data_IF_995142694633
#
_entry.id   IF_995142694633
#
_cell.length_a   1.000
_cell.length_b   1.000
_cell.length_c   1.000
_cell.angle_alpha   90.00
_cell.angle_beta   90.00
_cell.angle_gamma   90.00
#
_symmetry.space_group_name_H-M   'P 1'
#
loop_
_entity.id
_entity.type
_entity.pdbx_description
1 polymer ?
#
# COMPACT_ATOMS: atom_id res chain seq x y z
N UNK A 1 5.69 6.44 7.53
CA UNK A 1 5.48 6.28 6.59
C UNK A 1 5.77 7.66 5.48
N UNK A 2 5.67 8.66 6.01
CA UNK A 2 5.11 10.58 5.94
C UNK A 2 6.48 10.93 6.07
N UNK A 3 7.50 10.76 6.92
CA UNK A 3 9.01 10.67 6.43
C UNK A 3 9.56 10.69 5.24
N UNK A 4 9.21 9.72 4.73
CA UNK A 4 9.70 9.47 3.40
C UNK A 4 9.55 9.47 2.37
N UNK A 5 8.47 10.20 2.63
CA UNK A 5 7.13 11.03 0.99
C UNK A 5 7.59 12.38 0.89
N UNK A 6 7.81 13.02 -0.39
CA UNK A 6 8.48 14.29 -0.63
C UNK A 6 7.42 14.68 -1.68
N UNK A 7 6.92 15.87 -0.80
CA UNK A 7 5.76 16.60 -1.47
C UNK A 7 6.44 17.50 -2.91
N UNK A 8 5.59 17.87 -3.39
CA UNK A 8 5.50 18.89 -4.98
C UNK A 8 6.52 20.08 -4.61
N UNK A 9 7.71 20.47 -4.93
CA UNK A 9 8.49 21.81 -4.74
C UNK A 9 8.65 22.38 -6.12
N UNK A 10 9.38 23.75 -6.35
CA UNK A 10 9.66 24.14 -7.36
C UNK A 10 10.45 23.51 -8.25
N UNK A 11 11.37 22.94 -7.85
CA UNK A 11 11.91 21.85 -8.82
C UNK A 11 11.81 20.42 -8.70
N UNK A 12 10.65 19.78 -8.05
CA UNK A 12 10.54 18.63 -7.69
C UNK A 12 9.18 18.56 -8.16
N UNK A 13 8.70 17.44 -8.36
CA UNK A 13 7.35 16.61 -9.00
C UNK A 13 6.70 16.51 -7.84
N UNK A 14 7.16 16.13 -7.15
CA UNK A 14 6.72 15.28 -5.44
C UNK A 14 6.67 13.45 -6.02
N UNK A 15 6.60 12.86 -4.83
CA UNK A 15 6.14 11.10 -4.99
C UNK A 15 4.89 10.86 -5.40
N UNK A 16 4.75 10.13 -6.20
CA UNK A 16 3.40 9.91 -6.67
C UNK A 16 3.12 8.28 -5.83
N UNK A 17 2.39 8.35 -4.94
CA UNK A 17 1.70 7.40 -3.78
C UNK A 17 0.01 6.78 -4.16
N UNK A 18 0.66 5.64 -4.88
CA UNK A 18 -0.91 4.40 -5.08
C UNK A 18 -1.17 3.54 -3.79
N UNK A 19 -2.04 3.61 -3.11
CA UNK A 19 -2.34 3.48 -1.97
C UNK A 19 -3.75 1.98 -2.41
N UNK A 20 -3.92 0.83 -1.89
CA UNK A 20 -4.87 -0.19 -2.20
C UNK A 20 -5.87 0.44 -1.57
N UNK A 21 -7.43 0.13 -1.78
CA UNK A 21 -9.07 0.57 -1.67
C UNK A 21 -8.93 0.58 -0.29
N UNK A 22 -8.38 -1.34 0.31
CA UNK A 22 -8.91 -0.91 1.69
C UNK A 22 -8.11 -0.77 2.23
N UNK A 23 -7.07 0.09 2.67
CA UNK A 23 -6.59 1.25 3.34
C UNK A 23 -7.20 2.50 3.63
N UNK A 24 -8.00 2.38 2.69
CA UNK A 24 -8.45 4.26 2.50
C UNK A 24 -8.72 4.58 3.11
N UNK A 25 -9.67 3.93 4.39
CA UNK A 25 -10.23 4.52 5.79
C UNK A 25 -9.06 4.84 6.55
N UNK A 26 -8.32 4.43 7.40
CA UNK A 26 -7.15 4.88 7.55
C UNK A 26 -6.18 5.82 7.12
N UNK A 27 -6.31 6.39 5.65
CA UNK A 27 -5.55 7.35 5.04
C UNK A 27 -6.59 8.35 5.11
N UNK A 28 -7.52 8.59 5.15
CA UNK A 28 -9.15 9.18 5.46
C UNK A 28 -8.47 9.62 6.97
N UNK A 29 -9.17 8.73 7.91
CA UNK A 29 -8.46 9.13 9.19
C UNK A 29 -7.09 10.11 9.73
N UNK A 30 -6.07 9.79 8.80
CA UNK A 30 -4.97 10.30 9.21
C UNK A 30 -5.20 11.86 8.34
N UNK A 31 -5.59 11.77 7.03
CA UNK A 31 -5.32 13.06 6.93
C UNK A 31 -6.56 13.69 7.22
N UNK A 32 -7.48 13.08 8.07
CA UNK A 32 -8.33 14.21 8.98
C UNK A 32 -7.95 14.86 10.20
N UNK A 33 -6.98 14.00 11.06
CA UNK A 33 -5.92 14.38 11.85
C UNK A 33 -4.86 15.46 11.53
N UNK A 34 -4.67 15.46 10.36
CA UNK A 34 -3.82 16.53 9.25
C UNK A 34 -4.72 17.78 8.98
N UNK A 35 -6.07 17.61 9.67
CA UNK A 35 -6.90 19.05 9.09
C UNK A 35 -7.28 19.12 7.44
N UNK A 36 -6.60 18.16 6.54
CA UNK A 36 -7.09 17.84 5.31
C UNK A 36 -8.36 17.32 4.98
N UNK A 37 -9.20 17.50 5.80
CA UNK A 37 -10.49 16.87 5.64
C UNK A 37 -11.26 17.04 6.56
N UNK A 38 -12.73 17.19 6.56
CA UNK A 38 -13.33 17.98 7.38
C UNK A 38 -14.15 16.59 7.96
N UNK A 39 -14.67 17.14 9.32
CA UNK A 39 -15.24 15.96 9.73
C UNK A 39 -16.67 15.31 9.28
N UNK A 40 -17.50 15.98 8.45
CA UNK A 40 -18.59 15.85 7.73
C UNK A 40 -18.53 14.78 6.20
N UNK A 41 -17.18 15.08 6.06
CA UNK A 41 -16.44 14.45 5.38
C UNK A 41 -16.41 12.38 5.35
N UNK A 42 -15.89 12.55 6.81
CA UNK A 42 -15.81 11.28 7.15
C UNK A 42 -17.20 10.70 7.50
N UNK A 43 -17.82 11.47 7.96
CA UNK A 43 -19.40 10.81 8.41
C UNK A 43 -20.40 10.49 6.64
N UNK A 44 -19.65 10.97 5.79
CA UNK A 44 -20.08 10.84 4.53
C UNK A 44 -19.05 9.44 3.82
N UNK A 45 -18.11 8.45 4.57
CA UNK A 45 -17.90 7.89 3.68
C UNK A 45 -18.42 6.79 3.29
N UNK A 46 -18.73 5.79 1.55
CA UNK A 46 -19.56 5.37 1.17
C UNK A 46 -20.76 5.95 0.86
N UNK A 47 -20.80 7.38 1.18
CA UNK A 47 -22.02 8.02 0.82
C UNK A 47 -21.42 9.38 -0.18
N UNK A 48 -20.96 9.21 -1.36
CA UNK A 48 -20.39 9.99 -2.36
C UNK A 48 -21.89 10.55 -3.01
N UNK A 49 -22.50 10.79 -2.94
CA UNK A 49 -23.98 11.05 -3.71
C UNK A 49 -24.61 11.95 -2.57
N UNK A 50 -24.21 12.13 -1.27
CA UNK A 50 -25.36 12.95 -0.38
C UNK A 50 -24.42 14.49 -0.53
N UNK A 51 -25.38 15.36 -0.22
CA UNK A 51 -25.26 16.47 -0.26
C UNK A 51 -23.90 17.18 0.81
N UNK A 52 -23.13 18.18 -0.23
CA UNK A 52 -22.00 18.04 0.64
C UNK A 52 -20.59 16.65 0.41
N UNK A 53 -21.28 16.33 -0.77
CA UNK A 53 -20.26 15.29 -1.15
C UNK A 53 -19.48 14.10 0.25
N UNK A 54 -19.54 13.28 -0.01
CA UNK A 54 -18.30 11.92 0.84
C UNK A 54 -16.84 11.77 0.29
N UNK A 55 -16.68 11.00 1.37
CA UNK A 55 -15.05 10.32 0.47
C UNK A 55 -15.54 8.74 0.35
N UNK A 56 -15.17 8.78 -1.25
CA UNK A 56 -14.79 7.59 -1.89
C UNK A 56 -14.51 6.71 -1.43
N UNK A 57 -15.02 5.16 -1.38
CA UNK A 57 -14.23 3.60 -0.75
C UNK A 57 -13.53 3.05 -1.84
N UNK A 58 -13.20 3.58 -3.04
CA UNK A 58 -12.95 3.49 -3.98
C UNK A 58 -12.26 4.50 -4.35
N UNK A 59 -10.66 4.39 -4.21
CA UNK A 59 -9.66 6.32 -4.45
C UNK A 59 -10.02 6.11 -6.05
N UNK A 60 -9.79 7.38 -6.13
CA UNK A 60 -9.64 7.64 -7.37
C UNK A 60 -9.49 9.35 -7.89
N UNK A 61 -8.70 9.70 -8.63
CA UNK A 61 -8.44 11.32 -8.53
C UNK A 61 -9.77 12.36 -9.65
N UNK A 62 -10.63 10.90 -10.53
CA UNK A 62 -12.07 11.71 -10.92
C UNK A 62 -12.98 12.11 -10.24
N UNK A 63 -12.90 11.07 -8.86
CA UNK A 63 -14.01 11.88 -7.35
C UNK A 63 -13.41 12.37 -6.49
N UNK A 64 -12.09 12.38 -6.47
CA UNK A 64 -11.36 13.39 -5.60
C UNK A 64 -9.78 13.72 -5.79
N UNK A 65 -9.91 15.04 -7.15
CA UNK A 65 -8.39 15.18 -7.97
C UNK A 65 -8.10 16.09 -7.01
N UNK A 66 -7.76 16.69 -6.22
CA UNK A 66 -6.80 17.26 -5.37
C UNK A 66 -6.62 16.62 -4.04
N UNK A 67 -6.73 14.80 -4.00
CA UNK A 67 -6.30 14.53 -3.19
C UNK A 67 -5.73 12.80 -3.39
N UNK A 68 -6.54 12.36 -4.30
CA UNK A 68 -5.80 11.38 -4.95
C UNK A 68 -5.02 11.19 -6.22
N UNK A 69 -3.46 10.96 -6.40
CA UNK A 69 -2.98 10.76 -7.67
C UNK A 69 -3.05 9.74 -8.35
N UNK A 70 -3.27 8.63 -7.76
CA UNK A 70 -3.29 7.55 -8.46
C UNK A 70 -5.00 6.85 -7.94
N UNK A 71 -5.30 6.22 -9.17
CA UNK A 71 -7.09 4.99 -9.00
C UNK A 71 -6.01 4.02 -8.68
N UNK A 72 -7.13 3.36 -7.23
CA UNK A 72 -6.75 1.99 -6.41
C UNK A 72 -7.92 1.26 -6.56
N UNK A 73 -8.94 1.52 -7.51
CA UNK A 73 -9.87 0.91 -7.45
C UNK A 73 -10.40 -1.28 -7.94
N UNK A 74 -9.38 -1.48 -8.02
CA UNK A 74 -9.42 -2.33 -8.74
C UNK A 74 -7.76 -3.40 -8.23
N UNK A 75 -8.20 -4.87 -7.44
CA UNK A 75 -7.36 -5.10 -6.56
C UNK A 75 -6.44 -5.93 -7.46
N UNK A 76 -4.76 -5.87 -8.01
CA UNK A 76 -4.18 -6.25 -8.53
C UNK A 76 -3.53 -5.69 -9.69
N UNK A 77 -4.44 -4.28 -9.89
CA UNK A 77 -4.14 -3.54 -11.14
C UNK A 77 -3.39 -2.33 -10.59
N UNK A 78 -2.97 -1.43 -9.29
CA UNK A 78 -1.92 -0.80 -9.15
C UNK A 78 -0.72 -1.40 -9.30
N UNK A 79 -0.57 -2.31 -9.07
CA UNK A 79 1.36 -2.75 -9.50
C UNK A 79 1.33 -2.66 -10.79
N UNK A 80 0.59 -3.10 -11.98
CA UNK A 80 1.31 -2.90 -12.75
C UNK A 80 1.08 -1.12 -13.44
N UNK A 81 0.26 -0.65 -13.52
CA UNK A 81 -0.09 0.91 -13.30
C UNK A 81 1.22 1.49 -12.57
N UNK A 82 1.79 1.11 -11.14
CA UNK A 82 2.40 2.43 -10.20
C UNK A 82 4.40 1.79 -11.39
N UNK A 83 4.25 0.44 -12.32
CA UNK A 83 5.72 -0.24 -12.96
C UNK A 83 5.70 0.87 -14.09
N UNK A 84 4.25 1.03 -14.81
CA UNK A 84 4.60 2.16 -16.33
C UNK A 84 4.48 3.42 -15.37
N UNK A 85 4.07 3.43 -14.73
CA UNK A 85 3.83 5.53 -14.24
C UNK A 85 5.57 5.34 -13.92
N UNK A 86 6.48 4.56 -13.37
CA UNK A 86 7.85 4.60 -12.61
C UNK A 86 8.77 4.47 -14.38
N UNK A 87 7.98 3.63 -15.08
CA UNK A 87 8.97 3.63 -16.59
C UNK A 87 8.76 5.00 -17.36
N UNK A 88 7.45 5.40 -17.24
CA UNK A 88 6.85 6.42 -17.96
C UNK A 88 8.14 8.19 -16.88
N UNK A 89 7.96 7.62 -16.13
CA UNK A 89 8.53 8.87 -15.36
C UNK A 89 10.33 9.04 -15.90
N UNK A 90 10.92 7.63 -15.87
CA UNK A 90 12.53 7.77 -16.17
C UNK A 90 12.21 8.22 -17.73
N UNK A 91 10.94 7.35 -18.45
CA UNK A 91 11.37 8.14 -19.97
C UNK A 91 11.21 9.77 -20.19
N UNK A 92 10.70 10.14 -19.28
CA UNK A 92 10.98 11.56 -19.52
C UNK A 92 11.74 12.02 -18.80
N UNK A 93 12.76 11.72 -17.89
CA UNK A 93 13.99 12.25 -17.55
C UNK A 93 14.88 11.97 -18.56
N UNK A 94 14.70 10.82 -19.29
CA UNK A 94 15.71 10.29 -20.24
C UNK A 94 15.35 11.25 -21.72
N UNK A 95 14.51 11.67 -22.27
CA UNK A 95 14.11 12.84 -23.08
C UNK A 95 14.56 13.80 -22.65
N UNK A 96 14.49 14.67 -21.28
CA UNK A 96 14.55 16.08 -20.80
C UNK A 96 13.76 16.37 -20.56
N UNK A 97 12.54 15.93 -20.36
CA UNK A 97 11.30 16.29 -20.32
C UNK A 97 10.67 16.80 -18.81
N UNK A 98 11.40 16.08 -18.37
CA UNK A 98 11.51 15.80 -16.73
C UNK A 98 12.51 15.72 -15.97
N UNK A 99 12.48 16.79 -15.04
CA UNK A 99 14.43 17.07 -14.34
C UNK A 99 14.68 15.62 -13.13
N UNK A 100 16.21 15.35 -13.84
CA UNK A 100 16.17 13.87 -12.88
C UNK A 100 16.41 14.70 -11.19
N UNK A 101 14.85 14.59 -10.57
CA UNK A 101 15.38 14.86 -9.30
C UNK A 101 14.89 13.72 -8.07
N UNK A 102 15.00 12.42 -8.77
CA UNK A 102 14.93 11.16 -7.93
C UNK A 102 13.45 11.00 -6.98
N UNK A 103 12.03 11.36 -7.77
CA UNK A 103 10.57 11.30 -7.58
C UNK A 103 10.77 9.42 -7.49
N UNK A 104 9.74 9.72 -6.99
CA UNK A 104 9.70 7.91 -5.87
C UNK A 104 7.91 7.93 -6.80
N UNK A 105 7.67 6.65 -6.97
CA UNK A 105 6.21 5.66 -7.53
C UNK A 105 6.61 4.78 -5.69
N UNK A 106 5.55 5.21 -5.10
CA UNK A 106 5.12 4.51 -4.08
C UNK A 106 3.97 3.06 -4.50
N UNK A 107 4.15 2.60 -4.12
CA UNK A 107 2.78 1.16 -4.44
C UNK A 107 2.51 0.62 -2.91
N UNK A 108 0.93 0.73 -2.43
CA UNK A 108 0.94 0.12 -1.07
C UNK A 108 -0.45 -0.90 -1.81
N UNK A 109 0.24 -2.37 -1.39
CA UNK A 109 -0.63 -3.15 -1.72
C UNK A 109 -1.27 -4.14 -0.45
N UNK A 110 -1.90 -5.11 -0.61
CA UNK A 110 -1.94 -6.31 0.20
C UNK A 110 -1.47 -7.45 -0.43
N UNK A 111 -1.00 -8.49 1.02
CA UNK A 111 -0.77 -10.12 0.54
C UNK A 111 -1.51 -10.56 0.03
N UNK A 112 -2.62 -10.21 0.16
CA UNK A 112 -4.02 -11.32 -0.41
C UNK A 112 -4.25 -10.33 -2.28
N UNK A 113 -3.91 -9.08 -2.50
CA UNK A 113 -3.89 -8.39 -3.69
C UNK A 113 -2.55 -9.03 -4.34
N UNK A 114 -1.61 -9.18 -3.58
CA UNK A 114 -0.14 -9.92 -4.21
C UNK A 114 -0.25 -11.38 -5.18
N UNK A 115 -1.28 -11.90 -4.74
CA UNK A 115 -1.50 -13.44 -5.52
C UNK A 115 -1.78 -12.85 -6.90
N UNK A 116 -2.68 -11.75 -7.06
CA UNK A 116 -3.70 -11.52 -8.66
C UNK A 116 -2.57 -11.45 -9.75
N UNK A 117 -2.88 -12.42 -10.99
CA UNK A 117 -2.16 -12.52 -12.25
C UNK A 117 -1.34 -11.28 -12.40
N UNK A 118 -1.84 -10.65 -12.57
CA UNK A 118 -1.67 -8.87 -12.91
C UNK A 118 -0.60 -8.58 -12.03
N UNK A 119 -0.27 -8.71 -10.49
CA UNK A 119 0.77 -8.38 -9.90
C UNK A 119 1.59 -9.36 -10.34
N UNK A 120 1.88 -11.00 -10.09
CA UNK A 120 2.69 -11.42 -10.47
C UNK A 120 3.47 -11.77 -12.03
N UNK A 121 2.68 -11.11 -13.02
CA UNK A 121 3.05 -11.16 -14.02
C UNK A 121 3.94 -9.64 -14.48
N UNK A 122 3.73 -9.10 -13.52
CA UNK A 122 4.69 -7.79 -13.91
C UNK A 122 5.45 -7.34 -13.32
N UNK A 123 5.94 -7.96 -12.05
CA UNK A 123 7.27 -7.56 -11.44
C UNK A 123 8.25 -7.82 -11.81
N UNK A 124 8.43 -9.21 -12.89
CA UNK A 124 9.22 -8.89 -13.56
C UNK A 124 9.99 -7.60 -14.79
N UNK A 125 8.64 -6.97 -14.96
CA UNK A 125 9.08 -5.78 -15.93
C UNK A 125 10.07 -4.50 -15.42
N UNK A 126 9.65 -4.83 -13.86
CA UNK A 126 10.35 -3.45 -12.97
C UNK A 126 12.22 -3.79 -12.79
N UNK A 127 12.29 -4.95 -12.39
CA UNK A 127 13.48 -5.85 -12.78
C UNK A 127 14.23 -5.49 -13.57
N UNK A 128 13.73 -6.09 -14.85
CA UNK A 128 14.49 -5.74 -16.16
C UNK A 128 14.89 -4.77 -16.25
N UNK A 129 13.74 -3.43 -16.13
CA UNK A 129 14.08 -2.46 -16.84
C UNK A 129 14.59 -1.25 -15.82
N UNK A 130 14.93 -1.84 -14.27
CA UNK A 130 16.01 -1.51 -13.46
C UNK A 130 14.98 0.03 -13.09
N UNK A 131 14.09 -0.31 -12.51
CA UNK A 131 13.29 0.80 -11.94
C UNK A 131 13.53 1.28 -10.59
N UNK A 132 14.62 1.74 -9.84
CA UNK A 132 15.14 2.28 -8.79
C UNK A 132 14.11 3.68 -8.19
N UNK A 133 13.35 4.26 -8.86
CA UNK A 133 12.17 5.01 -8.63
C UNK A 133 11.23 4.42 -8.16
N UNK A 134 10.74 2.95 -8.52
CA UNK A 134 9.53 2.64 -7.50
C UNK A 134 10.20 1.73 -6.34
N UNK A 135 8.92 1.74 -5.28
CA UNK A 135 9.28 1.19 -3.97
C UNK A 135 7.11 0.84 -4.08
N UNK A 136 7.72 -0.95 -3.98
CA UNK A 136 6.56 -1.25 -3.60
C UNK A 136 6.61 -1.81 -1.82
N UNK A 137 5.26 -1.50 -1.32
CA UNK A 137 4.99 -1.82 0.30
C UNK A 137 3.99 -2.95 0.34
N UNK A 138 4.31 -4.40 0.71
CA UNK A 138 2.99 -5.08 0.89
C UNK A 138 3.16 -4.95 2.43
N UNK A 139 1.69 -4.79 2.88
CA UNK A 139 1.00 -5.07 4.01
C UNK A 139 0.23 -6.78 4.07
N UNK A 140 1.20 -7.34 4.47
CA UNK A 140 1.23 -8.61 5.15
C UNK A 140 0.17 -8.96 6.71
N UNK A 141 -1.43 -8.45 6.03
CA UNK A 141 -2.03 -8.54 7.34
C UNK A 141 -2.41 -10.06 7.44
N UNK A 142 -2.34 -10.93 6.27
CA UNK A 142 -2.56 -12.42 6.32
C UNK A 142 -4.15 -12.85 6.34
N UNK A 143 -4.69 -11.57 5.18
CA UNK A 143 -6.47 -11.75 5.15
C UNK A 143 -6.57 -11.48 4.22
N UNK A 144 -7.87 -12.58 2.98
CA UNK A 144 -8.55 -12.18 2.02
C UNK A 144 -9.91 -11.78 2.25
N UNK A 145 -10.30 -11.78 1.18
CA UNK A 145 -11.80 -11.45 0.97
C UNK A 145 -12.65 -12.59 1.55
N UNK A 146 -12.43 -13.70 1.36
CA UNK A 146 -13.05 -15.23 1.86
C UNK A 146 -12.17 -15.55 3.22
N UNK A 147 -11.55 -14.84 4.00
CA UNK A 147 -10.64 -15.57 4.70
C UNK A 147 -9.41 -15.38 4.99
N UNK A 148 -9.04 -15.92 5.95
CA UNK A 148 -7.46 -15.64 6.36
C UNK A 148 -6.74 -16.75 5.14
N UNK A 149 -5.72 -15.96 4.57
CA UNK A 149 -4.49 -16.30 3.95
C UNK A 149 -3.97 -17.96 4.02
N UNK A 150 -3.89 -18.58 3.04
CA UNK A 150 -3.81 -20.46 2.95
C UNK A 150 -2.13 -20.42 3.63
N UNK A 151 -1.94 -20.86 4.92
CA UNK A 151 -0.62 -21.15 4.95
C UNK A 151 -0.27 -20.33 6.14
N UNK A 152 -0.86 -19.51 6.35
CA UNK A 152 -0.21 -18.81 7.38
C UNK A 152 0.84 -17.99 7.15
N UNK A 153 2.07 -17.96 7.83
CA UNK A 153 3.40 -17.40 7.74
C UNK A 153 4.01 -17.71 6.64
N UNK A 154 3.97 -18.72 5.65
CA UNK A 154 4.28 -19.21 4.00
C UNK A 154 4.41 -18.14 3.56
N UNK A 155 2.79 -17.46 2.89
CA UNK A 155 2.88 -16.32 2.52
C UNK A 155 3.60 -15.26 2.24
N UNK A 156 3.84 -14.95 3.41
CA UNK A 156 5.35 -14.06 3.32
C UNK A 156 6.32 -14.59 2.94
N UNK A 157 6.77 -15.80 3.14
CA UNK A 157 8.02 -15.99 2.50
C UNK A 157 7.88 -16.39 1.00
N UNK A 158 6.42 -17.11 0.36
CA UNK A 158 6.54 -16.78 -1.09
C UNK A 158 6.35 -15.82 -1.23
N UNK A 159 5.47 -14.82 -1.29
CA UNK A 159 6.10 -13.65 -1.24
C UNK A 159 7.42 -13.11 -1.51
N UNK A 160 8.20 -12.82 -0.35
CA UNK A 160 9.63 -12.69 -0.92
C UNK A 160 10.47 -13.45 -1.72
N UNK A 161 10.13 -14.47 -2.02
CA UNK A 161 10.81 -15.44 -3.07
C UNK A 161 10.34 -15.04 -4.27
N UNK A 162 9.37 -14.81 -4.45
CA UNK A 162 8.88 -14.46 -6.10
C UNK A 162 9.60 -12.91 -6.10
N UNK A 163 9.74 -12.03 -5.51
CA UNK A 163 10.15 -10.83 -5.34
C UNK A 163 11.70 -10.86 -5.65
N UNK A 164 12.10 -11.46 -4.83
CA UNK A 164 13.64 -12.01 -4.83
C UNK A 164 14.01 -13.07 -6.28
N UNK A 165 13.32 -13.93 -6.57
CA UNK A 165 13.30 -13.95 -7.86
C UNK A 165 13.08 -13.33 -9.14
N UNK A 166 12.47 -12.75 -8.92
CA UNK A 166 12.32 -11.48 -10.01
C UNK A 166 13.39 -9.97 -9.97
N UNK A 167 14.25 -10.10 -9.38
CA UNK A 167 15.30 -9.64 -8.91
C UNK A 167 15.60 -8.25 -7.86
N UNK A 168 13.99 -8.17 -7.24
CA UNK A 168 13.95 -7.21 -6.52
C UNK A 168 14.86 -7.02 -5.40
N UNK A 169 14.90 -5.83 -4.57
CA UNK A 169 15.67 -5.88 -3.34
C UNK A 169 14.74 -5.90 -2.34
N UNK A 170 14.41 -6.79 -1.31
CA UNK A 170 13.07 -7.32 -0.74
C UNK A 170 13.51 -6.59 0.68
N UNK A 171 12.75 -6.21 1.51
CA UNK A 171 13.06 -5.70 2.89
C UNK A 171 12.09 -6.09 3.69
N UNK A 172 12.54 -7.36 4.60
CA UNK A 172 11.39 -7.54 5.56
C UNK A 172 10.99 -6.78 6.74
N UNK A 173 9.61 -6.12 7.22
CA UNK A 173 9.47 -5.34 8.50
C UNK A 173 8.65 -5.94 9.27
N UNK A 174 8.63 -6.31 10.67
CA UNK A 174 7.99 -7.20 11.26
C UNK A 174 7.76 -6.30 12.47
N UNK A 175 7.95 -5.30 13.05
CA UNK A 175 8.12 -4.82 14.00
C UNK A 175 9.42 -3.04 14.56
N UNK A 176 9.00 -2.37 15.10
CA UNK A 176 9.75 -1.68 15.67
C UNK A 176 10.34 -1.63 17.06
N UNK A 177 11.78 -1.25 16.96
CA UNK A 177 12.20 -1.81 18.40
C UNK A 177 12.37 -0.95 19.33
N UNK A 178 10.97 -0.37 19.55
CA UNK A 178 10.24 -0.21 20.62
C UNK A 178 9.46 -1.46 21.20
N UNK A 179 9.07 -2.81 20.65
CA UNK A 179 8.66 -3.77 20.85
C UNK A 179 9.79 -4.83 21.43
N UNK A 180 10.43 -4.66 21.19
CA UNK A 180 11.60 -5.22 21.80
C UNK A 180 11.66 -4.79 23.40
N UNK A 181 11.17 -3.53 24.37
CA UNK A 181 11.21 -3.24 25.44
C UNK A 181 9.93 -4.42 25.71
N UNK A 182 9.06 -4.24 25.50
CA UNK A 182 7.54 -4.96 25.61
C UNK A 182 8.18 -6.33 25.91
N UNK A 183 8.83 -6.92 24.75
CA UNK A 183 9.06 -8.60 24.54
C UNK A 183 10.04 -8.78 26.13
N UNK A 184 10.41 -7.68 26.14
CA UNK A 184 12.09 -7.89 27.58
C UNK A 184 11.26 -8.01 28.93
N UNK A 185 10.09 -7.43 29.05
CA UNK A 185 9.08 -7.97 30.16
C UNK A 185 7.77 -8.44 30.55
N UNK A 186 7.72 -9.17 29.05
CA UNK A 186 7.12 -9.88 28.99
C UNK A 186 7.49 -11.83 29.30
N UNK A 187 7.81 -11.74 30.68
CA UNK A 187 8.26 -12.69 30.97
C UNK A 187 7.46 -14.02 31.17
N UNK A 188 6.38 -14.67 31.59
CA UNK A 188 5.48 -15.19 30.73
C UNK A 188 4.96 -15.42 29.46
N UNK A 189 5.59 -14.27 28.66
CA UNK A 189 4.95 -15.14 27.05
C UNK A 189 3.53 -14.74 26.64
N UNK A 190 3.00 -13.82 27.63
CA UNK A 190 1.48 -13.56 27.25
C UNK A 190 1.29 -12.78 26.11
N UNK A 191 2.27 -11.93 25.62
CA UNK A 191 2.17 -10.89 24.31
C UNK A 191 2.74 -11.81 23.64
N UNK A 192 4.02 -12.54 23.17
CA UNK A 192 4.30 -13.49 21.99
C UNK A 192 3.29 -14.58 22.16
N UNK A 193 3.01 -14.91 22.84
CA UNK A 193 1.66 -15.68 22.72
C UNK A 193 0.29 -15.61 22.31
N UNK A 194 -0.02 -14.50 22.43
CA UNK A 194 -1.41 -13.55 22.15
C UNK A 194 -0.92 -13.22 20.32
N UNK A 195 -0.04 -12.98 20.21
CA UNK A 195 0.72 -12.64 18.81
C UNK A 195 0.49 -13.58 17.77
N UNK A 196 1.03 -14.73 18.36
CA UNK A 196 1.28 -15.86 17.76
C UNK A 196 0.25 -16.78 17.71
N UNK A 197 -1.32 -16.75 18.18
CA UNK A 197 -2.65 -17.11 18.37
C UNK A 197 -3.34 -16.30 17.90
N UNK A 198 -3.73 -15.00 18.07
CA UNK A 198 -4.53 -14.30 17.32
C UNK A 198 -4.44 -14.26 15.41
N UNK A 199 -5.95 -15.38 15.52
CA UNK A 199 -6.00 -15.66 14.56
C UNK A 199 -7.82 -15.35 14.56
N UNK A 200 -8.09 -14.11 13.61
CA UNK A 200 -9.83 -13.86 13.40
C UNK A 200 -10.49 -15.28 13.54
N UNK A 201 -11.41 -15.28 14.57
CA UNK A 201 -12.55 -16.36 14.71
C UNK A 201 -12.93 -16.54 13.37
N UNK A 202 -13.15 -17.69 12.83
CA UNK A 202 -14.21 -17.51 11.44
C UNK A 202 -15.26 -17.72 12.01
N UNK A 203 -15.44 -16.19 10.50
CA UNK A 203 -16.62 -15.93 11.01
C UNK A 203 -18.09 -16.79 9.82
N UNK A 204 -18.76 -17.51 11.37
CA UNK A 204 -19.74 -18.61 10.71
C UNK A 204 -20.72 -17.44 10.14
N UNK A 205 -20.37 -18.03 8.69
CA UNK A 205 -21.63 -18.23 7.86
C UNK A 205 -23.18 -18.11 8.29
N UNK A 206 -23.64 -17.64 8.83
CA UNK A 206 -25.47 -17.53 8.84
C UNK A 206 -25.95 -18.42 7.81
N UNK A 207 -26.47 -19.24 8.17
CA UNK A 207 -27.25 -20.35 7.19
C UNK A 207 -28.28 -19.37 6.98
#
# INVERSE_FOLDING_TARGET
LNHFFRNKGPDYGGDLISIQAHCSPGIYARAFLEGRLAAGQLQNFRRELQAGGGLSSYPHPRNMPSFWASPCASMGLSTPSCIYQARFAKYLESRGLKPKNGGKVWNFIGDGESDEPEVLGTINIAAREQLDNLILVANCNLQRLDGPVRGNGKIIQELERSFRGAGWNVIKVIWSGEWDTLFAIDHEGVLQMTLMTFQPAPRKLRS
#
